data_IF_068933595338
#
_entry.id   IF_068933595338
#
_cell.length_a   1.000
_cell.length_b   1.000
_cell.length_c   1.000
_cell.angle_alpha   90.00
_cell.angle_beta   90.00
_cell.angle_gamma   90.00
#
_symmetry.space_group_name_H-M   'P 1'
#
loop_
_entity.id
_entity.type
_entity.pdbx_description
1 polymer ?
2 polymer ?
3 water ?
#
# COMPACT_ATOMS: atom_id res chain seq x y z
N UNK A 1 -11.89 8.21 -12.77
CA UNK A 1 -11.27 8.75 -13.95
C UNK A 1 -9.83 9.10 -13.58
N UNK A 2 -8.90 8.44 -14.28
CA UNK A 2 -7.47 8.63 -14.10
C UNK A 2 -6.99 10.07 -14.23
N UNK A 3 -7.67 10.81 -15.11
CA UNK A 3 -7.36 12.21 -15.34
C UNK A 3 -7.47 13.04 -14.07
N UNK A 4 -8.56 12.94 -13.30
CA UNK A 4 -8.72 13.72 -12.08
C UNK A 4 -7.68 13.45 -11.00
N UNK A 5 -7.18 12.22 -10.96
CA UNK A 5 -6.20 11.85 -9.97
C UNK A 5 -4.81 12.35 -10.42
N UNK A 6 -4.46 12.32 -11.71
CA UNK A 6 -3.15 12.76 -12.13
C UNK A 6 -2.86 14.23 -11.80
N UNK A 7 -1.71 14.50 -11.17
CA UNK A 7 -1.28 15.85 -10.77
C UNK A 7 -0.24 15.91 -9.60
N UNK A 8 -0.13 17.13 -9.05
CA UNK A 8 0.73 17.44 -7.92
C UNK A 8 -0.27 17.64 -6.77
N UNK A 9 -0.08 16.92 -5.63
CA UNK A 9 -0.92 17.01 -4.45
C UNK A 9 -0.09 17.38 -3.21
N UNK A 10 -0.68 18.01 -2.18
CA UNK A 10 0.07 18.37 -0.97
C UNK A 10 -0.71 18.09 0.28
N UNK A 11 0.00 17.71 1.34
CA UNK A 11 -0.72 17.43 2.56
C UNK A 11 -0.56 18.58 3.53
N UNK A 12 -1.26 18.46 4.64
CA UNK A 12 -1.23 19.49 5.67
C UNK A 12 0.15 19.77 6.33
N UNK A 13 1.14 18.88 6.32
CA UNK A 13 2.43 19.17 6.90
C UNK A 13 3.40 19.67 5.85
N UNK A 14 3.01 19.97 4.60
CA UNK A 14 3.97 20.47 3.62
C UNK A 14 4.63 19.40 2.75
N UNK A 15 4.30 18.09 2.82
CA UNK A 15 4.89 17.08 1.96
C UNK A 15 4.20 17.15 0.57
N UNK A 16 4.95 16.75 -0.47
CA UNK A 16 4.59 16.68 -1.90
C UNK A 16 4.43 15.25 -2.42
N UNK A 17 3.42 15.00 -3.23
CA UNK A 17 3.16 13.71 -3.83
C UNK A 17 2.85 14.02 -5.32
N UNK A 18 3.67 13.54 -6.27
CA UNK A 18 3.42 13.75 -7.73
C UNK A 18 2.91 12.38 -8.23
N UNK A 19 1.85 12.22 -9.00
CA UNK A 19 1.36 10.89 -9.37
C UNK A 19 0.78 10.86 -10.79
N UNK A 20 0.86 9.72 -11.47
CA UNK A 20 0.25 9.52 -12.77
C UNK A 20 -0.67 8.27 -12.62
N UNK A 21 -1.89 8.25 -13.20
CA UNK A 21 -2.78 7.10 -13.12
C UNK A 21 -2.88 6.42 -14.51
N UNK A 22 -2.39 5.18 -14.69
CA UNK A 22 -2.46 4.46 -15.97
C UNK A 22 -3.82 3.81 -16.24
N UNK A 23 -4.30 3.64 -17.50
CA UNK A 23 -5.63 3.05 -17.72
C UNK A 23 -5.93 1.60 -17.32
N UNK A 24 -4.96 0.81 -16.88
CA UNK A 24 -5.12 -0.58 -16.43
C UNK A 24 -5.30 -0.60 -14.88
N UNK A 25 -5.38 0.57 -14.21
CA UNK A 25 -5.50 0.65 -12.76
C UNK A 25 -4.16 0.89 -12.00
N UNK A 26 -3.04 1.24 -12.67
CA UNK A 26 -1.77 1.45 -11.95
C UNK A 26 -1.50 2.89 -11.50
N UNK A 27 -0.77 3.05 -10.38
CA UNK A 27 -0.36 4.38 -9.85
C UNK A 27 1.18 4.40 -9.74
N UNK A 28 1.88 5.44 -10.23
CA UNK A 28 3.34 5.55 -10.19
C UNK A 28 3.71 6.99 -9.88
N UNK A 29 4.74 7.28 -9.14
CA UNK A 29 5.11 8.66 -8.88
C UNK A 29 6.20 8.78 -7.81
N UNK A 30 6.34 9.96 -7.20
CA UNK A 30 7.31 10.27 -6.17
C UNK A 30 6.67 11.03 -4.99
N UNK A 31 7.24 10.82 -3.79
CA UNK A 31 6.79 11.48 -2.54
C UNK A 31 8.02 12.20 -1.91
N UNK A 32 7.82 13.45 -1.42
CA UNK A 32 8.87 14.28 -0.82
C UNK A 32 8.44 15.13 0.39
N UNK A 33 9.23 15.40 1.47
CA UNK A 33 8.85 16.27 2.62
C UNK A 33 8.97 17.80 2.30
N UNK A 34 8.56 18.79 3.14
CA UNK A 34 8.66 20.25 2.90
C UNK A 34 10.08 20.82 2.83
N UNK A 35 11.07 20.01 3.22
CA UNK A 35 12.45 20.46 3.14
C UNK A 35 12.68 20.65 1.63
N UNK A 36 11.98 19.84 0.84
CA UNK A 36 12.07 19.90 -0.59
C UNK A 36 13.36 19.24 -0.95
N UNK A 37 14.02 19.87 -1.94
CA UNK A 37 15.30 19.42 -2.46
C UNK A 37 15.16 18.03 -3.07
N UNK A 38 16.21 17.61 -3.77
CA UNK A 38 16.26 16.33 -4.42
C UNK A 38 15.95 15.24 -3.46
N UNK A 39 16.76 15.03 -2.41
CA UNK A 39 16.38 13.89 -1.63
C UNK A 39 16.01 13.63 -0.17
N UNK A 40 14.77 13.87 -0.54
CA UNK A 40 13.63 13.71 0.32
C UNK A 40 12.70 13.08 -0.71
N UNK A 41 13.11 12.76 -1.96
CA UNK A 41 12.26 12.13 -2.96
C UNK A 41 12.43 10.63 -2.94
N UNK A 42 11.33 9.87 -2.83
CA UNK A 42 11.35 8.40 -2.82
C UNK A 42 10.30 7.88 -3.84
N UNK A 43 10.42 6.69 -4.41
CA UNK A 43 9.53 6.07 -5.40
C UNK A 43 8.28 5.55 -4.71
N UNK A 44 7.13 5.66 -5.40
CA UNK A 44 5.86 5.12 -4.90
C UNK A 44 5.13 4.32 -6.02
N UNK A 45 4.44 3.28 -5.59
CA UNK A 45 3.67 2.38 -6.44
C UNK A 45 2.34 2.05 -5.72
N UNK A 46 1.25 2.05 -6.52
CA UNK A 46 -0.09 1.80 -6.04
C UNK A 46 -1.09 1.35 -7.13
N UNK A 47 -2.37 1.21 -6.75
CA UNK A 47 -3.49 0.75 -7.63
C UNK A 47 -4.75 1.58 -7.32
N UNK A 48 -5.70 1.72 -8.24
CA UNK A 48 -6.94 2.45 -8.02
C UNK A 48 -8.06 1.80 -8.84
N UNK A 49 -9.33 2.14 -8.60
CA UNK A 49 -10.48 1.59 -9.35
C UNK A 49 -10.69 2.44 -10.62
N UNK A 50 -10.32 1.86 -11.77
CA UNK A 50 -10.44 2.52 -13.06
C UNK A 50 -11.87 2.64 -13.61
N UNK A 51 -12.83 1.91 -13.03
CA UNK A 51 -14.23 1.94 -13.39
C UNK A 51 -15.05 2.22 -12.13
N UNK A 52 -15.03 3.43 -11.52
CA UNK A 52 -15.76 3.83 -10.29
C UNK A 52 -17.30 3.79 -10.41
N UNK A 53 -18.01 3.56 -9.26
CA UNK A 53 -19.48 3.51 -9.28
C UNK A 53 -19.90 4.94 -9.61
N UNK A 54 -21.02 5.23 -10.25
CA UNK A 54 -21.37 6.62 -10.54
C UNK A 54 -21.74 7.33 -9.24
N UNK A 55 -23.02 7.69 -9.00
CA UNK A 55 -23.41 8.33 -7.75
C UNK A 55 -22.53 9.57 -7.56
N UNK A 56 -22.29 9.90 -6.31
CA UNK A 56 -21.40 10.97 -5.94
C UNK A 56 -20.36 10.25 -5.08
N UNK A 57 -20.13 8.96 -5.41
CA UNK A 57 -19.21 8.08 -4.74
C UNK A 57 -17.75 8.50 -4.91
N UNK A 58 -16.85 8.15 -4.01
CA UNK A 58 -15.44 8.47 -4.16
C UNK A 58 -14.74 7.30 -4.88
N UNK A 59 -13.52 7.45 -5.39
CA UNK A 59 -12.78 6.39 -6.05
C UNK A 59 -11.72 5.84 -5.07
N UNK A 60 -11.75 4.55 -4.83
CA UNK A 60 -10.82 3.91 -3.95
C UNK A 60 -9.42 3.72 -4.54
N UNK A 61 -8.35 3.94 -3.75
CA UNK A 61 -6.98 3.82 -4.22
C UNK A 61 -6.04 3.53 -3.09
N UNK A 62 -4.83 3.07 -3.30
CA UNK A 62 -3.88 2.88 -2.22
C UNK A 62 -2.44 2.91 -2.80
N UNK A 63 -1.36 3.21 -2.00
CA UNK A 63 0.04 3.22 -2.47
C UNK A 63 1.03 2.98 -1.30
N UNK A 64 2.26 2.52 -1.59
CA UNK A 64 3.38 2.22 -0.69
C UNK A 64 4.64 3.04 -1.03
N UNK A 65 5.39 3.48 -0.02
CA UNK A 65 6.66 4.16 -0.18
C UNK A 65 7.59 3.37 0.76
N UNK A 66 8.76 2.81 0.37
CA UNK A 66 9.69 2.17 1.31
C UNK A 66 10.73 3.33 1.47
N UNK A 67 11.19 3.63 2.71
CA UNK A 67 12.10 4.75 2.94
C UNK A 67 13.60 4.52 2.86
N UNK A 68 13.90 4.28 1.60
CA UNK A 68 15.24 4.05 1.16
C UNK A 68 15.40 4.68 -0.23
N UNK A 69 16.42 5.56 -0.39
CA UNK A 69 16.72 6.08 -1.72
C UNK A 69 18.25 6.04 -1.83
N UNK A 70 18.88 6.80 -2.70
CA UNK A 70 20.33 6.73 -2.77
C UNK A 70 21.07 7.58 -1.70
N UNK A 71 20.43 8.31 -0.78
CA UNK A 71 21.10 9.13 0.22
C UNK A 71 20.82 8.68 1.63
N UNK A 72 19.64 8.07 1.89
CA UNK A 72 19.31 7.63 3.22
C UNK A 72 18.54 6.32 3.17
N UNK A 73 18.51 5.67 4.32
CA UNK A 73 17.77 4.43 4.48
C UNK A 73 17.32 4.47 5.93
N UNK A 74 16.02 4.67 6.07
CA UNK A 74 15.38 4.73 7.36
C UNK A 74 14.87 3.35 7.79
N UNK A 75 14.99 2.27 7.00
CA UNK A 75 14.56 0.90 7.33
C UNK A 75 13.09 0.70 7.80
N UNK A 76 12.18 1.37 7.09
CA UNK A 76 10.75 1.38 7.33
C UNK A 76 9.98 1.56 6.05
N UNK A 77 8.70 1.18 6.03
CA UNK A 77 7.82 1.32 4.85
C UNK A 77 6.43 1.91 5.24
N UNK A 78 5.84 2.88 4.49
CA UNK A 78 4.49 3.42 4.79
C UNK A 78 3.45 3.04 3.73
N UNK A 79 2.16 2.68 4.02
CA UNK A 79 1.12 2.39 3.00
C UNK A 79 0.00 3.41 3.25
N UNK A 80 -0.62 4.08 2.30
CA UNK A 80 -1.71 5.02 2.54
C UNK A 80 -2.90 4.32 1.89
N UNK A 81 -4.11 4.37 2.46
CA UNK A 81 -5.31 3.76 1.92
C UNK A 81 -6.42 4.80 2.02
N UNK A 82 -7.18 5.16 0.95
CA UNK A 82 -8.25 6.19 1.03
C UNK A 82 -9.07 6.28 -0.27
N UNK A 83 -9.55 7.51 -0.52
CA UNK A 83 -10.38 7.78 -1.68
C UNK A 83 -10.32 9.24 -2.10
N UNK A 84 -10.42 9.27 -3.45
CA UNK A 84 -10.40 10.48 -4.27
C UNK A 84 -11.85 10.97 -4.48
N UNK A 85 -12.08 12.20 -4.11
CA UNK A 85 -13.38 12.82 -4.22
C UNK A 85 -13.08 14.04 -5.08
N UNK A 86 -13.74 14.09 -6.25
CA UNK A 86 -13.58 15.20 -7.19
C UNK A 86 -14.67 16.25 -7.08
N UNK A 87 -14.41 17.39 -7.71
CA UNK A 87 -15.32 18.53 -7.74
C UNK A 87 -14.43 19.75 -7.99
N UNK A 88 -14.78 20.91 -7.41
CA UNK A 88 -13.99 22.15 -7.55
C UNK A 88 -12.72 21.97 -6.71
N UNK A 89 -12.95 21.41 -5.53
CA UNK A 89 -11.91 21.10 -4.58
C UNK A 89 -11.88 19.58 -4.60
N UNK A 90 -10.83 19.07 -5.22
CA UNK A 90 -10.64 17.65 -5.30
C UNK A 90 -9.73 17.31 -4.10
N UNK A 91 -9.93 16.17 -3.45
CA UNK A 91 -9.17 15.80 -2.30
C UNK A 91 -8.99 14.28 -2.28
N UNK A 92 -7.92 13.88 -1.61
CA UNK A 92 -7.64 12.48 -1.39
C UNK A 92 -7.51 12.45 0.14
N UNK A 93 -8.44 11.68 0.73
CA UNK A 93 -8.47 11.54 2.18
C UNK A 93 -7.94 10.17 2.45
N UNK A 94 -7.00 10.02 3.38
CA UNK A 94 -6.39 8.71 3.68
C UNK A 94 -6.05 8.43 5.15
N UNK A 95 -5.73 7.15 5.42
CA UNK A 95 -5.25 6.70 6.72
C UNK A 95 -3.96 5.98 6.36
N UNK A 96 -2.93 6.03 7.17
CA UNK A 96 -1.68 5.37 6.87
C UNK A 96 -1.13 4.52 8.01
N UNK A 97 -0.27 3.56 7.62
CA UNK A 97 0.45 2.63 8.50
C UNK A 97 1.95 2.72 8.23
N UNK A 98 2.82 2.95 9.22
CA UNK A 98 4.27 3.05 9.02
C UNK A 98 4.91 1.91 9.83
N UNK A 99 5.51 0.91 9.21
CA UNK A 99 6.19 -0.17 9.90
C UNK A 99 7.73 -0.09 9.89
N UNK A 100 8.45 -0.29 10.99
CA UNK A 100 9.91 -0.27 11.07
C UNK A 100 10.46 -1.68 11.23
N UNK A 101 11.62 -2.03 10.67
CA UNK A 101 12.17 -3.38 10.88
C UNK A 101 12.65 -3.42 12.33
N UNK A 102 12.28 -4.40 13.15
CA UNK A 102 12.75 -4.50 14.55
C UNK A 102 13.26 -5.92 14.85
N UNK A 103 13.81 -6.16 16.03
CA UNK A 103 14.25 -7.50 16.39
C UNK A 103 12.97 -8.16 16.92
N UNK A 104 12.84 -9.48 17.11
CA UNK A 104 11.63 -10.17 17.62
C UNK A 104 11.05 -9.65 18.95
N UNK A 105 11.93 -9.31 19.86
CA UNK A 105 11.59 -8.76 21.17
C UNK A 105 10.90 -7.39 21.08
N UNK A 106 11.19 -6.56 20.07
CA UNK A 106 10.52 -5.28 20.01
C UNK A 106 9.47 -5.27 18.93
N UNK A 107 9.09 -6.43 18.40
CA UNK A 107 8.13 -6.46 17.33
C UNK A 107 6.79 -5.84 17.66
N UNK A 108 6.35 -5.97 18.93
CA UNK A 108 5.05 -5.42 19.34
C UNK A 108 4.93 -3.93 19.16
N UNK A 109 6.00 -3.13 19.06
CA UNK A 109 5.87 -1.67 18.89
C UNK A 109 6.46 -1.11 17.58
N UNK A 110 6.34 -1.94 16.55
CA UNK A 110 6.84 -1.63 15.22
C UNK A 110 6.01 -0.74 14.34
N UNK A 111 4.71 -0.60 14.55
CA UNK A 111 3.82 0.14 13.66
C UNK A 111 3.09 1.36 14.21
N UNK A 112 3.23 2.48 13.52
CA UNK A 112 2.58 3.74 13.82
C UNK A 112 1.40 3.83 12.85
N UNK A 113 0.33 4.58 13.20
CA UNK A 113 -0.87 4.75 12.35
C UNK A 113 -1.22 6.26 12.39
N UNK A 114 -1.86 6.80 11.36
CA UNK A 114 -2.19 8.22 11.34
C UNK A 114 -3.08 8.56 10.17
N UNK A 115 -3.33 9.82 9.78
CA UNK A 115 -4.23 10.15 8.66
C UNK A 115 -3.77 11.40 7.94
N UNK A 116 -3.98 11.52 6.63
CA UNK A 116 -3.56 12.67 5.79
C UNK A 116 -4.57 13.12 4.73
N UNK A 117 -4.72 14.43 4.43
CA UNK A 117 -5.65 14.98 3.44
C UNK A 117 -4.76 15.73 2.47
N UNK A 118 -4.93 15.50 1.17
CA UNK A 118 -4.17 16.11 0.11
C UNK A 118 -4.99 17.08 -0.75
N UNK A 119 -4.56 18.32 -1.02
CA UNK A 119 -5.27 19.31 -1.86
C UNK A 119 -4.51 19.29 -3.17
N UNK A 120 -5.17 19.35 -4.33
CA UNK A 120 -4.46 19.34 -5.62
C UNK A 120 -4.01 20.73 -6.11
N UNK A 121 -2.89 20.84 -6.83
CA UNK A 121 -2.43 22.14 -7.27
C UNK A 121 -2.01 22.27 -8.73
N UNK A 122 -1.91 21.14 -9.42
CA UNK A 122 -1.48 21.05 -10.82
C UNK A 122 -1.91 19.66 -11.28
N UNK A 123 -2.30 19.44 -12.54
CA UNK A 123 -2.01 18.21 -13.28
C UNK A 123 -0.53 18.01 -13.62
N UNK B 1 15.91 -14.17 4.55
CA UNK B 1 16.88 -13.15 4.25
C UNK B 1 16.36 -12.50 2.97
N UNK B 2 16.67 -11.25 2.62
CA UNK B 2 16.21 -10.53 1.42
C UNK B 2 15.33 -11.25 0.40
N UNK B 3 15.92 -11.91 -0.61
CA UNK B 3 15.20 -12.63 -1.66
C UNK B 3 14.25 -13.74 -1.23
N UNK B 4 14.26 -14.12 0.06
CA UNK B 4 13.42 -15.14 0.63
C UNK B 4 11.92 -14.83 0.50
N UNK B 5 11.62 -13.56 0.20
CA UNK B 5 10.26 -13.08 0.00
C UNK B 5 9.72 -13.67 -1.31
N UNK B 6 10.54 -13.94 -2.34
CA UNK B 6 9.99 -14.47 -3.57
C UNK B 6 9.55 -15.89 -3.24
N UNK B 7 8.31 -16.16 -3.71
CA UNK B 7 7.66 -17.43 -3.52
C UNK B 7 6.14 -17.32 -3.42
N UNK B 8 5.57 -18.45 -2.90
CA UNK B 8 4.13 -18.61 -2.67
C UNK B 8 3.83 -18.70 -1.17
N UNK B 9 2.97 -17.78 -0.74
CA UNK B 9 2.60 -17.67 0.67
C UNK B 9 1.08 -17.75 0.88
N UNK B 10 0.75 -18.29 2.05
CA UNK B 10 -0.62 -18.49 2.46
C UNK B 10 -0.96 -17.80 3.80
N UNK B 11 -2.14 -17.18 3.87
CA UNK B 11 -2.50 -16.57 5.14
C UNK B 11 -3.33 -17.62 5.87
N UNK B 12 -3.68 -17.31 7.11
CA UNK B 12 -4.45 -18.19 7.98
C UNK B 12 -5.84 -18.62 7.55
N UNK B 13 -6.33 -18.04 6.45
CA UNK B 13 -7.64 -18.29 5.91
C UNK B 13 -7.58 -18.97 4.53
N UNK B 14 -6.43 -19.47 4.02
CA UNK B 14 -6.39 -20.12 2.69
C UNK B 14 -6.23 -19.19 1.47
N UNK B 15 -6.09 -17.88 1.61
CA UNK B 15 -5.88 -16.98 0.46
C UNK B 15 -4.42 -17.17 0.00
N UNK B 16 -4.09 -17.13 -1.30
CA UNK B 16 -2.74 -17.32 -1.75
C UNK B 16 -2.19 -16.01 -2.36
N UNK B 17 -0.96 -15.65 -2.02
CA UNK B 17 -0.27 -14.48 -2.50
C UNK B 17 1.04 -15.03 -3.08
N UNK B 18 1.19 -14.74 -4.38
CA UNK B 18 2.34 -15.17 -5.16
C UNK B 18 3.14 -13.92 -5.50
N UNK B 19 4.36 -13.77 -4.96
CA UNK B 19 5.23 -12.59 -5.21
C UNK B 19 6.68 -12.77 -5.74
N UNK B 20 7.15 -11.75 -6.50
CA UNK B 20 8.50 -11.63 -7.07
C UNK B 20 9.09 -10.36 -6.46
N UNK B 21 10.27 -10.43 -5.86
CA UNK B 21 10.94 -9.27 -5.27
C UNK B 21 12.15 -8.84 -6.16
N UNK B 22 12.12 -7.64 -6.75
CA UNK B 22 13.20 -7.12 -7.58
C UNK B 22 14.40 -6.67 -6.74
N UNK B 23 15.65 -6.80 -7.21
CA UNK B 23 16.86 -6.40 -6.47
C UNK B 23 16.84 -4.98 -5.93
N UNK B 24 16.09 -4.05 -6.57
CA UNK B 24 16.04 -2.70 -6.05
C UNK B 24 14.82 -2.20 -5.30
N UNK B 25 14.07 -3.16 -4.74
CA UNK B 25 12.91 -2.81 -3.95
C UNK B 25 11.54 -2.97 -4.55
N UNK B 26 11.32 -3.59 -5.69
CA UNK B 26 9.94 -3.67 -6.20
C UNK B 26 9.29 -4.94 -5.77
N UNK B 27 7.97 -4.91 -5.66
CA UNK B 27 7.21 -6.11 -5.26
C UNK B 27 6.10 -6.23 -6.31
N UNK B 28 5.94 -7.42 -6.95
CA UNK B 28 4.93 -7.64 -8.00
C UNK B 28 4.36 -9.04 -7.90
N UNK B 29 3.07 -9.21 -8.26
CA UNK B 29 2.44 -10.54 -8.23
C UNK B 29 0.90 -10.51 -8.28
N UNK B 30 0.34 -11.62 -7.80
CA UNK B 30 -1.10 -11.78 -7.75
C UNK B 30 -1.61 -12.31 -6.38
N UNK B 31 -2.90 -12.01 -6.10
CA UNK B 31 -3.62 -12.41 -4.89
C UNK B 31 -4.91 -13.11 -5.29
N UNK B 32 -5.20 -14.25 -4.68
CA UNK B 32 -6.43 -14.95 -4.94
C UNK B 32 -7.00 -15.57 -3.67
N UNK B 33 -8.31 -15.39 -3.54
CA UNK B 33 -9.11 -15.86 -2.40
C UNK B 33 -9.03 -17.38 -2.23
N UNK B 34 -9.53 -17.98 -1.12
CA UNK B 34 -9.54 -19.44 -0.98
C UNK B 34 -10.52 -19.97 -2.05
N UNK B 35 -10.88 -21.26 -2.22
CA UNK B 35 -11.77 -21.82 -3.27
C UNK B 35 -10.77 -21.89 -4.44
N UNK B 36 -10.04 -20.82 -4.79
CA UNK B 36 -9.01 -20.85 -5.81
C UNK B 36 -9.37 -20.82 -7.29
N UNK B 37 -10.65 -20.71 -7.65
CA UNK B 37 -11.06 -20.66 -9.05
C UNK B 37 -10.31 -19.54 -9.74
N UNK B 38 -9.88 -19.73 -10.98
CA UNK B 38 -9.11 -18.74 -11.73
C UNK B 38 -9.63 -17.37 -12.16
N UNK B 39 -10.11 -16.67 -11.13
CA UNK B 39 -10.62 -15.30 -11.05
C UNK B 39 -11.59 -14.90 -9.95
N UNK B 40 -10.61 -15.04 -9.06
CA UNK B 40 -10.57 -14.74 -7.67
C UNK B 40 -9.16 -14.09 -7.66
N UNK B 41 -8.48 -13.97 -8.83
CA UNK B 41 -7.17 -13.39 -8.92
C UNK B 41 -7.30 -11.96 -9.34
N UNK B 42 -6.51 -11.22 -8.56
CA UNK B 42 -6.37 -9.78 -8.67
C UNK B 42 -4.89 -9.45 -8.58
N UNK B 43 -4.57 -8.34 -9.25
CA UNK B 43 -3.22 -7.77 -9.34
C UNK B 43 -2.75 -6.93 -8.10
N UNK B 44 -1.45 -7.16 -7.72
CA UNK B 44 -0.85 -6.42 -6.62
C UNK B 44 0.50 -5.76 -6.99
N UNK B 45 0.92 -4.68 -6.35
CA UNK B 45 2.17 -3.99 -6.58
C UNK B 45 2.66 -3.38 -5.22
N UNK B 46 3.99 -3.29 -4.96
CA UNK B 46 4.50 -2.74 -3.70
C UNK B 46 5.99 -2.38 -3.68
N UNK B 47 6.54 -2.12 -2.47
CA UNK B 47 7.93 -1.79 -2.16
C UNK B 47 8.42 -2.49 -0.84
N UNK B 48 9.72 -2.80 -0.73
CA UNK B 48 10.35 -3.41 0.44
C UNK B 48 11.79 -2.82 0.64
N UNK B 49 12.40 -2.92 1.82
CA UNK B 49 13.78 -2.41 2.05
C UNK B 49 14.76 -3.46 1.46
N UNK B 50 15.43 -3.08 0.37
CA UNK B 50 16.40 -3.95 -0.34
C UNK B 50 17.77 -3.99 0.32
N UNK B 51 18.05 -3.21 1.37
CA UNK B 51 19.33 -3.21 2.08
C UNK B 51 19.03 -3.17 3.59
N UNK B 52 18.46 -4.20 4.22
CA UNK B 52 18.10 -4.19 5.64
C UNK B 52 19.33 -4.17 6.60
N UNK B 53 19.08 -3.92 7.90
CA UNK B 53 20.14 -3.87 8.90
C UNK B 53 20.66 -5.26 9.20
N UNK B 54 21.95 -5.31 9.55
CA UNK B 54 22.72 -6.51 9.88
C UNK B 54 22.62 -7.04 11.31
N UNK B 55 21.85 -6.35 12.17
CA UNK B 55 21.63 -6.85 13.53
C UNK B 55 20.43 -7.80 13.32
N UNK B 56 19.89 -8.58 14.25
CA UNK B 56 18.77 -9.49 13.93
C UNK B 56 17.40 -8.90 13.53
N UNK B 57 17.26 -7.75 12.85
CA UNK B 57 16.00 -7.16 12.46
C UNK B 57 15.22 -7.81 11.29
N UNK B 58 13.90 -7.62 11.17
CA UNK B 58 13.10 -8.17 10.07
C UNK B 58 13.23 -7.15 8.90
N UNK B 59 12.74 -7.48 7.69
CA UNK B 59 12.75 -6.64 6.49
C UNK B 59 11.40 -5.94 6.26
N UNK B 60 11.31 -4.61 6.39
CA UNK B 60 10.10 -3.84 6.18
C UNK B 60 9.61 -3.90 4.71
N UNK B 61 8.28 -4.09 4.55
CA UNK B 61 7.62 -4.19 3.25
C UNK B 61 6.17 -3.67 3.27
N UNK B 62 5.51 -3.59 2.11
CA UNK B 62 4.12 -3.16 2.01
C UNK B 62 3.60 -3.41 0.62
N UNK B 63 2.29 -3.49 0.32
CA UNK B 63 1.71 -3.65 -1.02
C UNK B 63 0.20 -3.31 -1.03
N UNK B 64 -0.40 -3.02 -2.19
CA UNK B 64 -1.78 -2.65 -2.50
C UNK B 64 -2.47 -3.63 -3.48
N UNK B 65 -3.80 -3.79 -3.42
CA UNK B 65 -4.68 -4.60 -4.30
C UNK B 65 -5.95 -3.78 -4.47
N UNK B 66 -6.41 -3.44 -5.67
CA UNK B 66 -7.66 -2.74 -5.95
C UNK B 66 -8.48 -3.94 -6.38
N UNK B 67 -9.70 -4.02 -5.86
CA UNK B 67 -10.58 -5.16 -6.09
C UNK B 67 -11.53 -5.16 -7.28
N UNK B 68 -10.84 -5.11 -8.44
CA UNK B 68 -11.41 -5.10 -9.78
C UNK B 68 -10.57 -6.01 -10.69
N UNK B 69 -11.23 -6.77 -11.56
CA UNK B 69 -10.57 -7.61 -12.54
C UNK B 69 -11.53 -7.76 -13.74
N UNK B 70 -11.49 -8.76 -14.59
CA UNK B 70 -12.38 -8.85 -15.73
C UNK B 70 -13.81 -9.33 -15.58
N UNK B 71 -14.02 -9.89 -14.42
CA UNK B 71 -15.26 -10.47 -14.03
C UNK B 71 -16.02 -9.67 -12.97
N UNK B 72 -15.31 -9.04 -11.99
CA UNK B 72 -15.93 -8.30 -10.89
C UNK B 72 -15.35 -6.96 -10.50
N UNK B 73 -16.10 -6.06 -9.87
CA UNK B 73 -15.56 -4.80 -9.43
C UNK B 73 -16.23 -4.48 -8.11
N UNK B 74 -15.49 -4.63 -7.00
CA UNK B 74 -16.02 -4.39 -5.67
C UNK B 74 -15.73 -3.02 -5.10
N UNK B 75 -15.36 -2.03 -5.93
CA UNK B 75 -15.09 -0.62 -5.55
C UNK B 75 -14.41 -0.33 -4.18
N UNK B 76 -13.28 -1.03 -3.99
CA UNK B 76 -12.44 -1.04 -2.82
C UNK B 76 -10.98 -1.37 -3.14
N UNK B 77 -10.09 -1.10 -2.16
CA UNK B 77 -8.65 -1.29 -2.20
C UNK B 77 -8.09 -1.64 -0.81
N UNK B 78 -7.13 -2.55 -0.68
CA UNK B 78 -6.51 -2.96 0.57
C UNK B 78 -4.99 -2.77 0.52
N UNK B 79 -4.35 -2.27 1.61
CA UNK B 79 -2.92 -2.06 1.75
C UNK B 79 -2.48 -2.91 2.95
N UNK B 80 -1.34 -3.67 2.91
CA UNK B 80 -0.80 -4.49 4.00
C UNK B 80 0.54 -3.82 4.29
N UNK B 81 1.01 -3.55 5.53
CA UNK B 81 2.27 -2.88 5.93
C UNK B 81 2.88 -3.85 6.95
N UNK B 82 4.15 -4.29 6.98
CA UNK B 82 4.64 -5.26 7.97
C UNK B 82 6.12 -5.64 7.84
N UNK B 83 6.57 -6.82 8.23
CA UNK B 83 7.96 -7.17 8.07
C UNK B 83 8.20 -8.67 7.89
N UNK B 84 9.13 -8.97 7.01
CA UNK B 84 9.53 -10.35 6.71
C UNK B 84 10.56 -10.84 7.72
N UNK B 85 10.48 -12.08 8.20
CA UNK B 85 11.43 -12.67 9.15
C UNK B 85 11.86 -14.00 8.53
N UNK B 86 13.15 -14.19 8.32
CA UNK B 86 13.62 -15.44 7.70
C UNK B 86 14.02 -16.51 8.72
N UNK B 87 14.56 -17.62 8.26
CA UNK B 87 15.00 -18.67 9.19
C UNK B 87 14.42 -19.97 8.69
N UNK B 88 14.53 -21.03 9.50
CA UNK B 88 13.98 -22.33 9.12
C UNK B 88 12.46 -22.19 9.03
N UNK B 89 11.79 -21.36 9.82
CA UNK B 89 10.35 -21.18 9.71
C UNK B 89 10.04 -19.71 9.30
N UNK B 90 10.12 -19.43 8.00
CA UNK B 90 9.88 -18.08 7.51
C UNK B 90 8.42 -17.62 7.53
N UNK B 91 8.26 -16.33 7.84
CA UNK B 91 6.94 -15.68 7.89
C UNK B 91 6.98 -14.18 7.60
N UNK B 92 5.84 -13.63 7.22
CA UNK B 92 5.59 -12.24 6.92
C UNK B 92 4.47 -11.89 7.89
N UNK B 93 4.74 -10.98 8.81
CA UNK B 93 3.78 -10.52 9.81
C UNK B 93 3.22 -9.14 9.40
N UNK B 94 1.86 -9.04 9.20
CA UNK B 94 1.26 -7.76 8.76
C UNK B 94 0.04 -7.19 9.45
N UNK B 95 -0.33 -5.97 9.14
CA UNK B 95 -1.59 -5.33 9.59
C UNK B 95 -2.20 -4.78 8.25
N UNK B 96 -3.49 -4.50 8.01
CA UNK B 96 -3.95 -4.00 6.72
C UNK B 96 -5.11 -3.01 6.83
N UNK B 97 -5.36 -2.13 5.83
CA UNK B 97 -6.45 -1.17 5.83
C UNK B 97 -7.27 -1.42 4.56
N UNK B 98 -8.60 -1.55 4.61
CA UNK B 98 -9.50 -1.84 3.48
C UNK B 98 -10.41 -0.62 3.40
N UNK B 99 -10.31 0.22 2.36
CA UNK B 99 -11.19 1.36 2.20
C UNK B 99 -12.20 1.10 1.06
N UNK B 100 -13.48 1.54 1.14
CA UNK B 100 -14.47 1.40 0.08
C UNK B 100 -14.84 2.78 -0.48
N UNK B 101 -15.17 2.93 -1.75
CA UNK B 101 -15.56 4.22 -2.27
C UNK B 101 -17.01 4.42 -1.78
N UNK B 102 -17.23 5.47 -0.99
CA UNK B 102 -18.52 5.86 -0.39
C UNK B 102 -18.94 7.27 -0.77
N UNK B 103 -20.16 7.68 -0.41
CA UNK B 103 -20.66 9.03 -0.57
C UNK B 103 -20.11 9.84 0.63
N UNK B 104 -20.19 11.17 0.64
CA UNK B 104 -19.70 12.00 1.74
C UNK B 104 -20.29 11.65 3.11
N UNK B 105 -21.58 11.30 3.09
CA UNK B 105 -22.33 10.93 4.27
C UNK B 105 -21.80 9.69 4.99
N UNK B 106 -21.25 8.76 4.22
CA UNK B 106 -20.75 7.51 4.76
C UNK B 106 -19.25 7.40 4.86
N UNK B 107 -18.61 8.53 4.60
CA UNK B 107 -17.15 8.59 4.65
C UNK B 107 -16.59 8.10 6.02
N UNK B 108 -17.21 8.38 7.18
CA UNK B 108 -16.66 7.95 8.46
C UNK B 108 -16.60 6.44 8.65
N UNK B 109 -17.39 5.68 7.94
CA UNK B 109 -17.41 4.25 8.12
C UNK B 109 -16.81 3.56 6.86
N UNK B 110 -15.92 4.19 6.13
CA UNK B 110 -15.32 3.62 4.92
C UNK B 110 -14.12 2.64 5.05
N UNK B 111 -13.42 2.55 6.20
CA UNK B 111 -12.23 1.76 6.39
C UNK B 111 -12.15 0.67 7.48
N UNK B 112 -11.79 -0.56 7.15
CA UNK B 112 -11.61 -1.66 8.09
C UNK B 112 -10.11 -1.92 8.40
N UNK B 113 -9.72 -2.49 9.53
CA UNK B 113 -8.34 -2.76 9.88
C UNK B 113 -8.25 -4.18 10.39
N UNK B 114 -7.23 -4.94 10.05
CA UNK B 114 -7.09 -6.30 10.56
C UNK B 114 -5.63 -6.66 10.55
N UNK B 115 -5.24 -7.92 10.79
CA UNK B 115 -3.84 -8.32 10.78
C UNK B 115 -3.70 -9.68 10.07
N UNK B 116 -2.59 -10.09 9.40
CA UNK B 116 -2.48 -11.41 8.72
C UNK B 116 -1.08 -11.97 8.89
N UNK B 117 -0.89 -13.28 8.97
CA UNK B 117 0.43 -13.87 9.09
C UNK B 117 0.53 -14.91 7.99
N UNK B 118 1.44 -14.64 7.05
CA UNK B 118 1.69 -15.48 5.91
C UNK B 118 2.76 -16.55 6.09
N UNK B 119 2.58 -17.82 5.72
CA UNK B 119 3.64 -18.79 5.84
C UNK B 119 3.69 -19.51 4.50
N UNK B 120 4.76 -20.26 4.20
CA UNK B 120 4.91 -21.00 2.97
C UNK B 120 4.24 -22.36 2.99
N UNK B 121 3.50 -22.68 4.05
CA UNK B 121 2.79 -23.95 4.29
C UNK B 121 1.28 -23.65 4.15
N UNK C 2 14.38 10.90 13.92
CA UNK C 2 13.46 11.69 13.12
C UNK C 2 13.14 10.79 11.94
N UNK C 3 12.10 11.07 11.14
CA UNK C 3 11.75 10.25 10.00
C UNK C 3 11.52 11.24 8.84
N UNK C 4 11.61 10.81 7.55
CA UNK C 4 11.34 11.62 6.35
C UNK C 4 9.90 11.66 5.83
N UNK C 5 9.01 10.96 6.50
CA UNK C 5 7.66 11.00 6.03
C UNK C 5 7.16 12.43 6.15
N UNK C 6 7.38 12.97 7.34
CA UNK C 6 6.93 14.31 7.63
C UNK C 6 8.09 14.96 8.37
N UNK C 7 8.15 16.28 8.32
CA UNK C 7 9.21 17.02 8.98
C UNK C 7 8.94 17.10 10.48
N UNK D 1 -19.33 -15.43 2.34
CA UNK D 1 -18.30 -15.02 1.41
C UNK D 1 -18.99 -13.81 0.76
N UNK D 2 -18.35 -12.67 0.49
CA UNK D 2 -18.96 -11.52 -0.19
C UNK D 2 -18.13 -10.23 -0.23
N UNK D 3 -16.85 -10.47 -0.32
CA UNK D 3 -15.82 -9.47 -0.49
C UNK D 3 -14.73 -10.44 -0.97
N UNK D 4 -14.05 -10.14 -2.09
CA UNK D 4 -13.02 -11.01 -2.63
C UNK D 4 -11.84 -11.33 -1.73
N UNK D 5 -11.50 -10.44 -0.77
CA UNK D 5 -10.35 -10.61 0.10
C UNK D 5 -10.31 -11.92 0.85
N UNK D 6 -11.34 -12.36 1.58
CA UNK D 6 -11.18 -13.63 2.24
C UNK D 6 -12.38 -14.47 2.07
N UNK D 7 -11.92 -15.70 1.87
CA UNK D 7 -12.64 -16.95 1.68
C UNK D 7 -14.07 -17.00 1.12
#
# INVERSE_FOLDING_TARGET
AEAGITGTWYNQLGSTFIVTAGADGALTGTYESAVGNAESRYVLTGRYDSAPATDGSGTALGWTVAWKNNYRNAHSATTWSGQYVGGAEARINTQWLLTSGTTEANAWKSTLVGHDTFTKVKP
AEAGITGTWYNQLGSTFIVTAGADGALTGTYESAVGNAESRYVLTGRYDSAPATDGSGTALGWTVAWKNNYRNAHSATTWSGQYVGGAEARINTQWLLTSGTTEANAWKSTLVGHDTFTKVKP
FCHPQNTX
FCHPQNTX
#
